data_IF_224867026220
#
_entry.id   IF_224867026220
#
_cell.length_a   1.000
_cell.length_b   1.000
_cell.length_c   1.000
_cell.angle_alpha   90.00
_cell.angle_beta   90.00
_cell.angle_gamma   90.00
#
_symmetry.space_group_name_H-M   'P 1'
#
loop_
_entity.id
_entity.type
_entity.pdbx_description
1 polymer ?
#
# COMPACT_ATOMS: atom_id res chain seq x y z
N UNK A 1 -1.93 15.05 1.72
CA UNK A 1 -3.28 14.28 1.73
C UNK A 1 -3.64 14.67 -0.04
N UNK A 2 -4.69 14.87 -0.44
CA UNK A 2 -5.84 15.49 -1.01
C UNK A 2 -6.18 15.76 -0.17
N UNK A 3 -5.91 16.84 0.29
CA UNK A 3 -7.14 17.38 0.85
C UNK A 3 -8.69 17.54 -0.09
N UNK A 4 -9.08 15.95 0.43
CA UNK A 4 -10.86 16.45 -0.31
C UNK A 4 -11.04 17.41 -0.89
N UNK A 5 -10.65 18.89 0.27
CA UNK A 5 -10.83 19.99 -0.03
C UNK A 5 -10.29 20.71 -1.19
N UNK A 6 -8.98 20.66 -1.72
CA UNK A 6 -8.32 20.88 -2.75
C UNK A 6 -8.62 20.40 -4.12
N UNK A 7 -9.34 18.97 -4.20
CA UNK A 7 -9.62 18.46 -5.39
C UNK A 7 -11.02 18.83 -5.74
N UNK A 8 -11.92 19.22 -4.28
CA UNK A 8 -13.51 19.59 -4.57
C UNK A 8 -13.09 21.01 -4.58
N UNK A 9 -12.81 21.81 -4.72
CA UNK A 9 -12.36 22.87 -4.66
C UNK A 9 -11.79 23.12 -5.91
N UNK A 10 -10.66 22.62 -6.81
CA UNK A 10 -10.53 22.59 -7.79
C UNK A 10 -11.45 22.17 -8.88
N UNK A 11 -12.74 21.36 -8.69
CA UNK A 11 -13.13 21.14 -9.56
C UNK A 11 -14.98 21.55 -9.41
N UNK A 12 -15.30 22.13 -8.57
CA UNK A 12 -15.82 22.98 -8.14
C UNK A 12 -15.47 25.14 -8.79
N UNK A 13 -14.00 25.15 -8.68
CA UNK A 13 -13.91 26.48 -9.20
C UNK A 13 -14.18 25.56 -10.99
N UNK A 14 -13.46 24.58 -11.55
CA UNK A 14 -13.66 24.36 -12.93
C UNK A 14 -15.18 23.73 -13.18
N UNK A 15 -16.18 23.51 -13.46
CA UNK A 15 -17.39 23.66 -13.24
C UNK A 15 -17.54 22.19 -14.88
N UNK A 16 -17.28 22.77 -15.86
CA UNK A 16 -17.11 21.74 -17.17
C UNK A 16 -16.39 20.79 -16.55
N UNK A 17 -15.05 20.77 -16.13
CA UNK A 17 -14.21 19.40 -15.71
C UNK A 17 -15.26 18.66 -15.06
N UNK A 18 -15.66 19.41 -13.77
CA UNK A 18 -16.61 18.29 -12.83
C UNK A 18 -17.49 17.69 -13.67
N UNK A 19 -18.40 18.22 -14.36
CA UNK A 19 -19.36 17.62 -15.56
C UNK A 19 -19.33 16.88 -16.37
N UNK A 20 -17.80 16.68 -16.87
CA UNK A 20 -17.06 15.35 -17.64
C UNK A 20 -16.61 14.22 -16.91
N UNK A 21 -15.87 14.33 -15.95
CA UNK A 21 -15.63 13.52 -14.68
C UNK A 21 -17.10 12.44 -14.81
N UNK A 22 -17.95 13.53 -14.28
CA UNK A 22 -19.30 13.01 -13.69
C UNK A 22 -19.70 11.69 -14.61
N UNK A 23 -19.87 12.60 -15.97
CA UNK A 23 -20.42 11.74 -17.14
C UNK A 23 -19.65 10.43 -17.63
N UNK A 24 -17.75 10.68 -17.39
CA UNK A 24 -16.72 9.10 -17.31
C UNK A 24 -17.32 8.30 -16.62
N UNK A 25 -17.58 8.67 -15.31
CA UNK A 25 -17.64 7.85 -13.80
C UNK A 25 -19.18 7.08 -14.92
N UNK A 26 -20.39 8.18 -14.69
CA UNK A 26 -21.30 7.45 -14.93
C UNK A 26 -21.86 6.54 -16.32
N UNK A 27 -21.14 6.94 -16.76
CA UNK A 27 -20.48 6.01 -18.35
C UNK A 27 -20.35 4.45 -18.07
N UNK A 28 -18.90 4.43 -17.17
CA UNK A 28 -18.67 2.67 -16.90
C UNK A 28 -19.19 2.57 -15.77
N UNK A 29 -20.53 2.65 -14.95
CA UNK A 29 -21.09 2.31 -14.02
C UNK A 29 -22.14 1.29 -14.63
N UNK A 30 -22.27 1.39 -15.87
CA UNK A 30 -23.49 0.37 -16.23
C UNK A 30 -22.99 -0.97 -16.99
N UNK A 31 -21.33 -1.44 -16.72
CA UNK A 31 -21.13 -2.52 -17.06
C UNK A 31 -20.29 -2.92 -16.53
N UNK A 32 -19.39 -2.76 -15.65
CA UNK A 32 -18.57 -2.97 -14.48
C UNK A 32 -18.55 -2.79 -12.79
N UNK A 33 -19.08 -3.20 -11.68
CA UNK A 33 -19.45 -2.34 -10.62
C UNK A 33 -17.84 -2.38 -9.71
N UNK A 34 -17.31 -3.32 -10.04
CA UNK A 34 -15.79 -3.66 -9.30
C UNK A 34 -14.45 -2.85 -9.85
N UNK A 35 -14.83 -2.28 -11.77
CA UNK A 35 -13.58 -1.32 -12.20
C UNK A 35 -14.15 -0.10 -12.19
N UNK A 36 -15.23 0.55 -11.58
CA UNK A 36 -16.01 2.13 -11.54
C UNK A 36 -14.80 2.96 -10.46
N UNK A 37 -14.08 2.00 -9.19
CA UNK A 37 -13.65 2.80 -8.30
C UNK A 37 -12.35 3.03 -9.13
N UNK A 38 -11.79 2.25 -9.44
CA UNK A 38 -10.03 2.30 -10.54
C UNK A 38 -10.30 3.29 -10.90
N UNK A 39 -11.57 2.95 -12.02
CA UNK A 39 -11.08 3.61 -13.58
C UNK A 39 -11.93 5.25 -13.07
N UNK A 40 -12.61 5.18 -11.97
CA UNK A 40 -13.21 6.57 -11.54
C UNK A 40 -11.57 7.30 -10.90
N UNK A 41 -11.07 6.81 -9.85
CA UNK A 41 -9.75 7.34 -9.85
C UNK A 41 -8.89 7.80 -10.76
N UNK A 42 -8.19 6.61 -11.34
CA UNK A 42 -7.57 7.20 -12.80
C UNK A 42 -8.10 8.24 -13.57
N UNK A 43 -9.41 8.31 -13.96
CA UNK A 43 -10.24 9.56 -14.56
C UNK A 43 -9.90 10.63 -13.98
N UNK A 44 -10.09 10.81 -12.55
CA UNK A 44 -10.18 12.05 -11.34
C UNK A 44 -8.45 12.39 -11.31
N UNK A 45 -7.63 11.46 -11.59
CA UNK A 45 -6.32 11.76 -11.57
C UNK A 45 -5.49 12.47 -12.80
N UNK A 46 -6.00 11.74 -13.78
CA UNK A 46 -5.99 12.28 -15.40
C UNK A 46 -6.10 13.47 -15.40
N UNK A 47 -7.52 14.43 -14.93
CA UNK A 47 -7.65 15.26 -15.27
C UNK A 47 -7.25 15.93 -13.85
N UNK A 48 -6.88 16.31 -12.82
CA UNK A 48 -5.80 16.95 -12.16
C UNK A 48 -4.52 17.24 -12.97
N UNK A 49 -4.16 16.17 -14.13
CA UNK A 49 -2.91 16.62 -14.85
C UNK A 49 -3.16 18.10 -15.28
N UNK A 50 -4.16 18.55 -16.01
CA UNK A 50 -4.70 19.71 -16.01
C UNK A 50 -4.49 21.10 -14.71
N UNK A 51 -4.25 20.52 -13.61
CA UNK A 51 -3.45 21.58 -13.06
C UNK A 51 -2.03 22.10 -13.31
N UNK A 52 -1.63 21.66 -14.06
CA UNK A 52 -0.06 21.86 -14.53
C UNK A 52 -0.27 22.58 -15.87
N UNK A 53 -1.49 22.95 -16.13
CA UNK A 53 -1.26 24.67 -17.09
C UNK A 53 -1.95 25.78 -16.15
N UNK A 54 -1.72 25.90 -14.67
CA UNK A 54 -2.14 26.88 -13.98
C UNK A 54 -0.87 26.73 -13.13
N UNK A 55 -0.82 28.16 -13.30
CA UNK A 55 -0.02 28.44 -11.60
C UNK A 55 -0.28 28.61 -10.23
N UNK A 56 -1.87 28.69 -10.19
CA UNK A 56 -1.96 28.32 -9.09
C UNK A 56 -2.58 26.82 -8.17
N UNK A 57 -2.45 26.18 -9.22
CA UNK A 57 -2.33 24.60 -8.60
C UNK A 57 -1.01 24.25 -8.89
N UNK A 58 -0.20 24.70 -9.55
CA UNK A 58 0.93 23.88 -10.49
C UNK A 58 1.35 22.62 -8.65
N UNK A 59 1.46 22.85 -7.60
CA UNK A 59 1.43 22.27 -6.43
C UNK A 59 0.85 20.94 -6.37
N UNK A 60 -0.46 21.03 -6.70
CA UNK A 60 -1.16 19.56 -7.36
C UNK A 60 -0.51 18.75 -8.14
N UNK A 61 0.22 19.19 -9.42
CA UNK A 61 0.73 18.56 -10.37
C UNK A 61 1.97 18.10 -10.01
N UNK A 62 2.59 18.73 -9.26
CA UNK A 62 3.94 18.48 -8.90
C UNK A 62 3.70 17.15 -7.84
N UNK A 63 3.07 17.63 -6.97
CA UNK A 63 2.72 16.23 -6.21
C UNK A 63 2.50 14.96 -6.84
N UNK A 64 1.52 15.18 -7.84
CA UNK A 64 1.37 13.68 -9.08
C UNK A 64 2.37 13.31 -9.50
N UNK A 65 3.51 13.84 -10.39
CA UNK A 65 4.79 13.90 -10.74
C UNK A 65 5.78 12.98 -10.00
N UNK A 66 5.82 13.74 -8.65
CA UNK A 66 6.49 12.66 -7.36
C UNK A 66 6.03 11.21 -7.51
N UNK A 67 4.72 11.33 -7.25
CA UNK A 67 3.58 10.35 -7.12
C UNK A 67 3.86 9.05 -7.87
N UNK A 68 4.12 9.80 -9.17
CA UNK A 68 4.15 8.62 -10.34
C UNK A 68 5.59 8.45 -10.37
N UNK A 69 6.56 9.17 -10.31
CA UNK A 69 7.78 8.86 -9.75
C UNK A 69 8.21 7.81 -9.08
N UNK A 70 7.70 7.94 -7.72
CA UNK A 70 7.61 6.80 -6.85
C UNK A 70 7.21 5.61 -7.13
N UNK A 71 6.19 5.34 -7.57
CA UNK A 71 5.40 4.43 -8.23
C UNK A 71 6.02 3.89 -9.36
N UNK A 72 6.44 4.45 -10.53
CA UNK A 72 7.53 3.44 -11.49
C UNK A 72 8.89 3.00 -10.62
N UNK A 73 9.10 3.93 -9.71
CA UNK A 73 10.64 3.27 -9.18
C UNK A 73 10.34 1.66 -8.28
N UNK A 74 9.34 1.89 -7.97
CA UNK A 74 8.61 0.84 -7.29
C UNK A 74 8.05 -0.70 -7.85
N UNK A 75 7.65 -0.13 -9.38
CA UNK A 75 7.57 -0.74 -9.91
C UNK A 75 8.80 -1.79 -10.62
N UNK A 76 10.09 -0.70 -11.11
CA UNK A 76 10.81 -1.34 -11.31
C UNK A 76 12.06 -2.43 -10.27
N UNK A 77 11.73 -1.89 -8.99
CA UNK A 77 12.61 -2.71 -7.85
C UNK A 77 11.36 -4.01 -7.51
N UNK A 78 10.03 -3.81 -7.88
CA UNK A 78 9.63 -5.27 -7.98
C UNK A 78 9.68 -6.31 -9.08
N UNK A 79 10.16 -5.46 -10.11
CA UNK A 79 10.56 -6.48 -11.92
C UNK A 79 12.25 -7.03 -11.37
N UNK A 80 12.84 -6.13 -10.07
CA UNK A 80 14.69 -6.37 -10.20
C UNK A 80 14.33 -7.36 -8.91
N UNK A 81 13.57 -7.32 -8.17
CA UNK A 81 13.64 -8.21 -6.94
C UNK A 81 12.91 -8.86 -6.15
N UNK A 82 12.04 -9.16 -7.20
CA UNK A 82 11.09 -10.63 -7.16
C UNK A 82 9.35 -9.99 -6.32
N UNK A 83 10.07 -10.92 -4.88
CA UNK A 83 9.32 -10.59 -3.83
C UNK A 83 8.71 -9.38 -2.97
N UNK A 84 8.38 -8.39 -3.09
CA UNK A 84 8.17 -6.73 -2.62
C UNK A 84 7.07 -7.37 -1.50
N UNK A 85 6.25 -8.22 -1.45
CA UNK A 85 5.21 -8.03 -0.66
C UNK A 85 6.56 -8.63 0.95
N UNK A 86 7.04 -10.07 0.49
CA UNK A 86 8.26 -10.04 1.57
C UNK A 86 8.75 -8.90 2.25
N UNK A 87 9.55 -8.28 1.30
CA UNK A 87 10.24 -7.06 1.91
C UNK A 87 9.82 -6.19 2.70
N UNK A 88 8.15 -6.00 2.15
CA UNK A 88 7.54 -4.83 3.18
C UNK A 88 7.29 -5.57 4.21
N UNK A 89 6.77 -6.64 4.51
CA UNK A 89 6.78 -7.95 5.73
C UNK A 89 8.28 -7.54 6.71
N UNK A 90 9.43 -8.16 6.10
CA UNK A 90 10.47 -7.94 6.89
C UNK A 90 10.60 -6.62 7.50
N UNK A 91 10.47 -5.50 6.80
CA UNK A 91 10.79 -4.58 7.26
C UNK A 91 9.89 -3.81 8.56
N UNK A 92 8.53 -4.34 8.51
CA UNK A 92 6.97 -4.01 9.73
C UNK A 92 7.85 -4.73 10.48
N UNK A 93 7.91 -6.19 10.39
CA UNK A 93 8.65 -7.12 11.70
C UNK A 93 10.03 -6.13 12.60
N UNK A 94 10.94 -6.26 11.68
CA UNK A 94 12.05 -5.62 12.06
C UNK A 94 11.33 -4.20 13.02
N UNK A 95 10.69 -3.53 12.55
CA UNK A 95 10.42 -1.86 13.08
C UNK A 95 9.12 -2.67 14.46
N UNK A 96 8.34 -3.37 14.56
CA UNK A 96 7.93 -4.43 15.64
C UNK A 96 8.80 -4.57 16.58
N UNK A 97 10.03 -5.19 16.63
CA UNK A 97 10.71 -6.28 17.17
C UNK A 97 12.39 -5.71 16.92
N UNK A 98 12.61 -4.49 16.68
CA UNK A 98 13.62 -3.38 16.93
C UNK A 98 14.03 -3.45 18.56
N UNK A 99 13.04 -2.82 19.41
CA UNK A 99 13.34 -2.55 20.79
C UNK A 99 13.10 -3.99 21.62
N UNK A 100 12.95 -5.01 21.25
CA UNK A 100 12.46 -6.50 22.07
C UNK A 100 13.42 -7.20 22.74
N UNK A 101 13.60 -7.61 24.07
CA UNK A 101 14.05 -8.45 24.51
C UNK A 101 14.29 -9.79 23.85
N UNK A 102 15.56 -10.60 23.84
CA UNK A 102 15.30 -12.08 23.70
C UNK A 102 14.15 -12.53 24.60
N UNK A 103 13.77 -12.70 25.66
CA UNK A 103 12.98 -13.12 26.41
C UNK A 103 11.41 -13.23 26.08
N UNK A 104 10.95 -11.66 25.30
CA UNK A 104 10.02 -10.91 25.34
C UNK A 104 9.95 -11.86 23.87
N UNK A 105 10.85 -12.19 23.08
CA UNK A 105 10.63 -12.90 21.43
C UNK A 105 10.46 -14.35 22.19
N UNK A 106 11.16 -14.80 22.90
CA UNK A 106 10.59 -16.34 22.87
C UNK A 106 9.33 -16.06 24.16
N UNK A 107 8.69 -15.17 24.57
CA UNK A 107 7.24 -15.55 24.75
C UNK A 107 6.34 -15.18 23.56
N UNK A 108 6.57 -14.13 22.54
CA UNK A 108 5.75 -14.38 21.63
C UNK A 108 5.61 -15.49 20.74
N UNK A 109 6.91 -16.31 20.35
CA UNK A 109 7.01 -17.33 19.93
C UNK A 109 6.55 -18.64 20.56
N UNK A 110 6.12 -19.09 21.83
CA UNK A 110 5.50 -19.31 22.37
C UNK A 110 3.92 -19.48 22.39
N UNK A 111 3.85 -17.97 22.87
CA UNK A 111 2.22 -17.93 22.31
C UNK A 111 1.81 -18.05 21.07
N UNK A 112 3.07 -18.34 19.81
CA UNK A 112 2.51 -18.81 18.47
C UNK A 112 1.98 -20.25 18.21
N UNK A 113 3.34 -20.90 19.06
CA UNK A 113 3.36 -22.17 18.86
C UNK A 113 1.97 -22.68 20.07
N UNK A 114 1.26 -21.96 20.48
CA UNK A 114 0.23 -22.70 21.23
C UNK A 114 -1.31 -22.43 20.41
N UNK A 115 -0.47 -22.03 19.24
CA UNK A 115 -2.10 -21.63 17.93
C UNK A 115 -1.50 -22.33 17.16
N UNK A 116 -0.52 -23.44 17.30
CA UNK A 116 0.04 -24.11 15.66
C UNK A 116 0.94 -23.13 14.97
N UNK A 117 1.09 -22.17 15.19
CA UNK A 117 2.16 -21.22 14.24
C UNK A 117 3.29 -21.11 14.84
N UNK A 118 4.48 -22.21 14.16
CA UNK A 118 5.82 -22.71 14.18
C UNK A 118 6.61 -21.82 13.56
N UNK A 119 7.85 -21.28 14.10
CA UNK A 119 8.21 -20.23 13.45
C UNK A 119 9.90 -21.15 13.79
N UNK A 120 10.77 -20.86 12.75
CA UNK A 120 11.35 -21.82 12.25
C UNK A 120 12.98 -20.60 12.54
N UNK A 121 12.66 -19.76 14.30
CA UNK A 121 14.12 -19.35 14.13
C UNK A 121 15.24 -19.90 15.28
N UNK A 122 16.26 -20.32 14.92
CA UNK A 122 17.20 -20.42 15.35
C UNK A 122 17.63 -20.03 16.85
N UNK A 123 17.91 -18.52 15.78
CA UNK A 123 18.61 -17.87 17.34
C UNK A 123 17.75 -16.73 17.07
N UNK A 124 17.13 -16.29 18.41
CA UNK A 124 15.71 -15.50 18.82
C UNK A 124 16.85 -13.28 18.39
N UNK A 125 17.16 -13.27 17.93
CA UNK A 125 17.63 -11.82 17.84
C UNK A 125 16.71 -11.24 17.11
N UNK A 126 16.01 -9.91 16.95
CA UNK A 126 15.57 -9.31 16.95
C UNK A 126 15.07 -8.93 14.92
N UNK A 127 16.51 -8.86 14.38
CA UNK A 127 16.46 -8.93 12.70
C UNK A 127 15.93 -10.45 12.24
N UNK A 128 16.41 -11.59 13.28
CA UNK A 128 16.06 -13.17 12.61
C UNK A 128 14.68 -13.77 12.70
N UNK A 129 14.66 -13.24 14.12
CA UNK A 129 12.80 -13.42 14.29
C UNK A 129 11.94 -12.50 13.13
N UNK A 130 12.07 -11.58 12.96
CA UNK A 130 11.44 -10.57 11.72
C UNK A 130 11.24 -11.54 10.51
N UNK A 131 12.77 -11.96 10.36
CA UNK A 131 12.66 -12.27 8.87
C UNK A 131 11.56 -13.95 9.19
N UNK A 132 11.85 -14.71 9.95
CA UNK A 132 11.20 -15.97 10.58
C UNK A 132 9.56 -15.78 10.13
N UNK A 133 9.11 -14.83 10.81
CA UNK A 133 7.94 -14.11 11.13
C UNK A 133 7.32 -13.41 9.64
N UNK A 134 7.87 -12.81 9.08
CA UNK A 134 7.86 -12.28 7.78
C UNK A 134 7.47 -13.37 6.50
N UNK A 135 8.15 -14.29 6.68
CA UNK A 135 8.61 -15.45 5.61
C UNK A 135 6.99 -16.44 6.06
N UNK A 136 6.71 -16.53 7.17
CA UNK A 136 5.70 -17.61 7.75
C UNK A 136 4.36 -16.59 7.08
N UNK A 137 4.27 -15.25 7.99
CA UNK A 137 2.91 -14.72 7.35
C UNK A 137 3.04 -14.63 5.80
N UNK A 138 4.18 -14.29 4.72
CA UNK A 138 4.09 -14.27 3.54
C UNK A 138 4.15 -15.56 2.54
N UNK A 139 3.98 -16.72 3.23
CA UNK A 139 3.50 -17.84 3.04
C UNK A 139 2.08 -18.36 3.35
N UNK A 140 1.81 -17.87 4.43
CA UNK A 140 0.15 -18.17 5.07
C UNK A 140 -0.69 -16.76 4.22
N UNK A 141 -0.43 -15.54 3.45
CA UNK A 141 -0.66 -15.09 2.29
C UNK A 141 -0.77 -15.51 1.03
N UNK A 142 -2.01 -16.41 0.98
CA UNK A 142 -2.27 -17.02 -0.57
C UNK A 142 -2.04 -15.47 -1.62
N UNK A 143 -1.12 -14.49 -1.51
CA UNK A 143 -1.47 -13.51 -2.87
C UNK A 143 -0.51 -14.01 -3.73
N UNK A 144 -1.64 -14.67 -4.74
CA UNK A 144 -1.01 -14.85 -6.41
C UNK A 144 -0.51 -13.38 -6.96
N UNK A 145 0.30 -12.73 -6.59
CA UNK A 145 0.60 -11.33 -7.52
C UNK A 145 0.56 -11.53 -9.28
N UNK A 146 -0.60 -10.66 -9.48
CA UNK A 146 -0.38 -11.44 -11.11
C UNK A 146 -0.63 -9.95 -11.17
N UNK A 147 0.52 -9.37 -10.99
CA UNK A 147 0.82 -7.60 -11.89
C UNK A 147 0.53 -7.30 -12.99
N UNK A 148 -0.08 -7.99 -13.91
CA UNK A 148 -0.40 -8.24 -15.56
C UNK A 148 -0.68 -6.63 -15.97
N UNK A 149 -1.46 -5.87 -15.27
CA UNK A 149 -1.62 -4.46 -15.13
C UNK A 149 -0.16 -3.63 -14.94
N UNK A 150 0.31 -4.05 -14.35
CA UNK A 150 1.60 -3.19 -13.99
C UNK A 150 2.95 -3.81 -15.20
N UNK A 151 2.63 -4.36 -15.91
CA UNK A 151 3.49 -4.83 -16.94
C UNK A 151 3.18 -4.04 -17.74
N UNK A 152 2.25 -3.24 -18.25
CA UNK A 152 2.30 -2.43 -19.65
C UNK A 152 1.16 -2.88 -20.50
N UNK A 153 1.21 -4.67 -20.61
CA UNK A 153 0.12 -5.13 -21.51
C UNK A 153 -0.96 -4.85 -21.69
N UNK A 154 -1.75 -4.01 -20.75
CA UNK A 154 -2.88 -3.18 -20.70
C UNK A 154 -3.07 -2.08 -21.03
N UNK A 155 -1.90 -1.13 -21.31
CA UNK A 155 -1.62 0.56 -21.60
C UNK A 155 -1.72 0.85 -22.92
N UNK A 156 -2.35 -0.40 -23.45
CA UNK A 156 -2.47 -0.06 -25.23
C UNK A 156 -4.02 0.63 -26.12
N UNK A 157 -4.84 0.45 -24.70
CA UNK A 157 -5.72 0.91 -24.75
C UNK A 157 -6.17 1.93 -23.68
N UNK A 158 -7.19 3.42 -24.56
CA UNK A 158 -8.01 4.54 -23.45
C UNK A 158 -8.53 3.93 -21.67
N UNK A 159 -9.21 2.85 -21.92
CA UNK A 159 -9.25 2.12 -20.49
C UNK A 159 -8.51 1.60 -19.96
N UNK A 160 -7.29 1.01 -20.33
CA UNK A 160 -5.92 0.61 -20.04
C UNK A 160 -5.41 1.64 -19.69
N UNK A 161 -4.82 2.58 -20.30
CA UNK A 161 -4.64 4.27 -19.78
C UNK A 161 -5.06 4.56 -17.88
N UNK A 162 -6.54 4.51 -18.31
CA UNK A 162 -7.47 5.17 -17.06
C UNK A 162 -7.29 4.25 -15.97
N UNK A 163 -7.20 3.18 -16.18
CA UNK A 163 -7.16 1.95 -15.09
C UNK A 163 -6.06 1.73 -14.33
N UNK A 164 -4.68 2.53 -15.35
CA UNK A 164 -3.46 2.31 -14.33
C UNK A 164 -3.04 3.16 -14.18
N UNK A 165 -3.32 4.88 -14.07
CA UNK A 165 -3.69 5.62 -13.16
C UNK A 165 -4.19 5.64 -12.07
N UNK A 166 -6.01 4.90 -12.36
CA UNK A 166 -6.27 4.20 -11.41
C UNK A 166 -5.96 3.42 -9.73
N UNK A 167 -4.96 2.68 -10.37
CA UNK A 167 -3.49 2.13 -9.36
C UNK A 167 -2.55 2.86 -8.61
N UNK A 168 -2.40 3.42 -9.51
CA UNK A 168 -1.51 4.87 -9.36
C UNK A 168 -2.02 5.89 -8.26
N UNK A 169 -3.55 6.34 -8.44
CA UNK A 169 -3.72 6.59 -7.27
C UNK A 169 -4.07 5.87 -6.06
N UNK A 170 -4.46 4.47 -6.53
CA UNK A 170 -4.82 3.97 -5.04
C UNK A 170 -3.23 3.75 -4.49
N UNK A 171 -2.19 3.69 -4.66
CA UNK A 171 -0.81 3.58 -4.43
C UNK A 171 -0.50 4.89 -3.61
N UNK A 172 -1.12 6.16 -4.12
CA UNK A 172 -0.82 7.31 -3.76
C UNK A 172 -1.62 7.16 -1.93
N UNK A 173 -2.98 6.96 -2.29
CA UNK A 173 -3.88 7.36 -0.97
C UNK A 173 -3.06 6.30 -0.27
N UNK A 174 -2.88 4.85 -0.35
CA UNK A 174 -2.70 3.90 0.48
C UNK A 174 -1.38 4.57 1.10
N UNK A 175 -0.57 4.93 0.65
CA UNK A 175 1.15 5.20 1.43
C UNK A 175 0.82 6.51 1.94
N UNK A 176 -0.20 7.17 1.80
CA UNK A 176 -0.45 8.07 2.39
C UNK A 176 -1.24 8.31 3.57
N UNK A 177 -2.27 7.21 3.48
CA UNK A 177 -3.35 6.59 5.26
C UNK A 177 -1.69 6.04 5.90
N UNK A 178 -1.11 5.36 5.75
CA UNK A 178 0.43 4.69 6.60
C UNK A 178 1.07 5.94 6.74
N UNK A 179 1.01 7.10 5.98
CA UNK A 179 1.93 8.00 6.31
C UNK A 179 1.01 8.71 8.10
N UNK A 180 0.37 8.71 7.82
CA UNK A 180 -0.51 9.25 9.36
C UNK A 180 -0.98 8.04 10.38
N UNK A 181 -0.86 7.02 10.00
CA UNK A 181 -1.34 6.09 10.58
C UNK A 181 -0.09 5.04 11.09
N UNK A 182 1.00 5.25 10.71
CA UNK A 182 2.59 4.75 11.02
C UNK A 182 3.47 5.10 10.66
N UNK A 183 3.63 6.49 10.73
CA UNK A 183 4.63 7.10 10.27
C UNK A 183 6.20 6.51 10.35
N UNK A 184 6.37 5.79 10.99
CA UNK A 184 7.80 5.01 11.30
C UNK A 184 7.98 3.78 10.22
N UNK A 185 7.15 3.26 10.27
CA UNK A 185 6.99 2.10 8.89
C UNK A 185 6.55 2.81 7.43
N UNK A 186 5.97 3.70 7.33
CA UNK A 186 5.98 4.75 6.21
C UNK A 186 7.69 4.96 5.90
N UNK A 187 7.93 5.57 6.46
CA UNK A 187 9.45 6.14 6.49
C UNK A 187 10.12 5.01 5.99
N UNK A 188 10.55 3.98 6.64
CA UNK A 188 11.09 2.85 6.52
C UNK A 188 11.22 2.55 4.92
N UNK A 189 9.86 1.87 4.30
CA UNK A 189 9.42 1.99 3.17
C UNK A 189 9.76 2.90 1.94
N UNK A 190 9.91 4.35 2.72
CA UNK A 190 10.04 5.05 1.89
C UNK A 190 11.25 5.37 1.14
N UNK A 191 12.11 4.75 2.28
CA UNK A 191 13.73 5.07 2.51
C UNK A 191 13.93 3.44 0.82
N UNK A 192 13.10 2.83 0.95
CA UNK A 192 13.48 1.65 0.29
C UNK A 192 12.60 1.82 -1.00
N UNK A 193 12.13 2.65 -1.36
CA UNK A 193 10.72 2.90 -2.41
C UNK A 193 9.41 2.21 -2.26
N UNK A 194 9.72 1.36 -1.49
CA UNK A 194 8.37 0.79 -1.55
C UNK A 194 7.27 1.19 -0.50
N UNK A 195 6.79 2.58 -0.15
CA UNK A 195 5.84 3.13 0.26
C UNK A 195 4.76 2.75 -0.78
N UNK A 196 4.78 3.00 -1.75
CA UNK A 196 3.72 3.07 -2.84
C UNK A 196 2.90 1.50 -3.19
N UNK A 197 3.71 0.59 -2.78
CA UNK A 197 2.94 -0.77 -2.64
C UNK A 197 2.49 -1.57 -1.53
N UNK A 198 2.52 -0.23 -0.35
CA UNK A 198 1.90 -0.91 0.78
C UNK A 198 0.23 -1.21 0.16
N UNK A 199 -0.29 -0.20 -0.77
CA UNK A 199 -1.74 -1.24 -0.81
C UNK A 199 -1.69 -2.62 -0.99
N UNK A 200 -0.78 -3.74 -1.05
CA UNK A 200 -1.27 -4.70 -1.27
C UNK A 200 -1.36 -5.79 -0.24
N UNK A 201 -0.77 -5.31 0.27
CA UNK A 201 -0.71 -5.56 2.05
C UNK A 201 -1.54 -4.68 3.07
N UNK A 202 -1.75 -3.64 2.60
CA UNK A 202 -3.43 -2.60 3.81
C UNK A 202 -4.25 -3.14 3.90
N UNK A 203 -4.80 -4.30 3.22
CA UNK A 203 -6.26 -5.25 3.47
C UNK A 203 -5.85 -6.22 4.49
N UNK A 204 -4.52 -6.36 4.63
CA UNK A 204 -4.50 -7.42 5.66
C UNK A 204 -4.14 -6.51 6.74
N UNK A 205 -2.86 -6.16 6.62
CA UNK A 205 -3.06 -4.70 7.85
C UNK A 205 -3.88 -4.48 9.01
N UNK A 206 -5.33 -4.00 7.68
CA UNK A 206 -6.45 -3.54 8.75
C UNK A 206 -6.89 -4.75 9.20
N UNK A 207 -7.38 -5.96 8.29
CA UNK A 207 -7.91 -7.06 8.94
C UNK A 207 -7.19 -7.80 10.53
N UNK A 208 -5.81 -7.69 10.18
CA UNK A 208 -5.22 -8.18 11.28
C UNK A 208 -4.87 -7.34 12.47
N UNK A 209 -5.32 -5.99 12.34
CA UNK A 209 -5.06 -4.88 13.53
C UNK A 209 -3.35 -4.52 13.64
N UNK A 210 -2.68 -4.81 12.53
CA UNK A 210 -1.24 -4.63 12.71
C UNK A 210 -0.90 -3.05 12.74
N UNK A 211 -1.24 -2.68 12.38
CA UNK A 211 -1.24 -0.84 12.75
C UNK A 211 -0.79 -0.39 14.52
N UNK A 212 -1.05 -1.47 15.04
CA UNK A 212 -1.66 -1.64 16.79
C UNK A 212 -0.14 -2.02 17.19
N UNK A 213 0.62 -2.63 16.65
CA UNK A 213 1.52 -4.01 17.21
C UNK A 213 2.10 -3.69 17.40
N UNK A 214 2.95 -2.19 17.49
CA UNK A 214 4.06 -1.63 18.10
C UNK A 214 3.89 -1.16 19.42
N UNK A 215 2.28 -0.97 20.23
CA UNK A 215 1.62 -0.50 21.52
C UNK A 215 1.39 -1.70 22.13
N UNK A 216 1.19 -3.43 21.38
CA UNK A 216 0.46 -4.40 21.75
C UNK A 216 1.41 -4.68 22.88
N UNK A 217 0.87 -5.51 23.62
CA UNK A 217 1.13 -6.84 24.84
C UNK A 217 2.05 -7.83 23.54
N UNK A 218 3.18 -8.63 24.08
CA UNK A 218 3.94 -9.26 23.32
C UNK A 218 2.81 -10.88 22.78
N UNK A 219 2.06 -10.96 24.03
CA UNK A 219 0.39 -12.30 23.68
C UNK A 219 -0.25 -11.32 22.28
N UNK A 220 -0.46 -9.71 22.37
CA UNK A 220 -0.72 -9.07 21.11
C UNK A 220 -0.27 -9.73 19.90
N UNK A 221 0.80 -9.16 19.88
CA UNK A 221 1.80 -9.69 19.05
C UNK A 221 1.29 -10.71 18.26
N UNK A 222 1.33 -11.64 18.54
CA UNK A 222 1.16 -13.05 18.56
C UNK A 222 -0.03 -13.25 17.96
N UNK A 223 -1.07 -12.71 18.44
CA UNK A 223 -2.30 -12.38 17.71
C UNK A 223 -2.63 -12.07 16.55
N UNK A 224 -2.01 -10.69 16.29
CA UNK A 224 -1.44 -9.76 15.26
C UNK A 224 -1.08 -11.03 14.10
N UNK A 225 -0.18 -11.66 14.61
CA UNK A 225 0.83 -12.26 13.46
C UNK A 225 -0.54 -13.53 12.93
N UNK A 226 -0.74 -14.26 13.89
CA UNK A 226 -1.70 -15.29 13.86
C UNK A 226 -3.04 -14.93 13.08
N UNK A 227 -3.81 -13.70 12.96
CA UNK A 227 -4.47 -12.95 11.93
C UNK A 227 -3.87 -12.74 10.71
N UNK A 228 -2.72 -12.63 10.52
CA UNK A 228 -1.89 -12.25 9.32
C UNK A 228 -1.97 -13.53 8.42
N UNK A 229 -1.76 -14.46 9.07
CA UNK A 229 -1.44 -15.91 8.49
C UNK A 229 -2.84 -16.85 8.14
N UNK A 230 -4.08 -16.71 8.27
CA UNK A 230 -5.04 -17.11 8.61
C UNK A 230 -5.89 -16.37 7.73
#
# INVERSE_FOLDING_TARGET
MYNNNEVISYLQANRILALKLDHAVSAVGQQVTNQVETLGKGATRLLYYTSCFTDEYNDVCQQQKTEDLRFRNAVIRIIQHGDVVYEMLRVYFEEVFKYKTNAQLEHIKKALMAVNVHIAASTLTGAGYALAVATSVRIGLHLSMQLSALTGRAAGTTAGVVATYGLVQKAADSARRLHVQYPAYYSALYMQQLDMMYFLIEPVFERAGAIEAQWSSDSGIAHIITRMIR
#
